data_IF_653133786834
#
_entry.id   IF_653133786834
#
_cell.length_a   1.000
_cell.length_b   1.000
_cell.length_c   1.000
_cell.angle_alpha   90.00
_cell.angle_beta   90.00
_cell.angle_gamma   90.00
#
_symmetry.space_group_name_H-M   'P 1'
#
loop_
_entity.id
_entity.type
_entity.pdbx_description
1 polymer ?
#
# COMPACT_ATOMS: atom_id res chain seq x y z
N UNK A 1 -17.08 -65.29 35.61
CA UNK A 1 -17.71 -64.25 34.91
C UNK A 1 -16.94 -62.84 35.57
N UNK A 2 -16.06 -62.85 34.02
CA UNK A 2 -14.74 -61.80 33.64
C UNK A 2 -15.73 -60.54 32.48
N UNK A 3 -15.82 -59.40 33.12
CA UNK A 3 -16.34 -57.86 32.70
C UNK A 3 -15.18 -57.23 32.02
N UNK A 4 -15.42 -57.43 30.33
CA UNK A 4 -14.21 -56.89 29.77
C UNK A 4 -14.82 -55.54 29.74
N UNK A 5 -13.82 -54.71 30.08
CA UNK A 5 -13.90 -52.92 29.86
C UNK A 5 -13.42 -52.89 28.24
N UNK A 6 -13.95 -52.27 27.87
CA UNK A 6 -13.81 -51.81 26.19
C UNK A 6 -13.35 -50.35 26.39
N UNK A 7 -12.01 -49.66 26.08
CA UNK A 7 -12.02 -48.76 26.20
C UNK A 7 -12.18 -48.15 24.73
N UNK A 8 -12.98 -47.20 24.49
CA UNK A 8 -13.38 -46.30 23.35
C UNK A 8 -12.10 -45.64 23.26
N UNK A 9 -11.29 -45.43 22.42
CA UNK A 9 -10.48 -44.37 22.36
C UNK A 9 -10.50 -43.33 21.33
N UNK A 10 -10.99 -42.07 21.97
CA UNK A 10 -11.51 -41.53 21.02
C UNK A 10 -10.13 -40.21 20.20
N UNK A 11 -9.90 -40.88 19.18
CA UNK A 11 -9.31 -40.49 17.94
C UNK A 11 -9.61 -38.99 17.73
N UNK A 12 -8.98 -37.70 18.57
CA UNK A 12 -9.47 -36.18 18.20
C UNK A 12 -8.30 -35.91 17.33
N UNK A 13 -8.75 -35.82 15.79
CA UNK A 13 -7.83 -35.37 14.59
C UNK A 13 -8.30 -33.99 15.01
N UNK A 14 -7.40 -33.05 15.40
CA UNK A 14 -7.16 -31.72 15.72
C UNK A 14 -7.11 -31.35 13.89
N UNK A 15 -7.83 -31.16 13.26
CA UNK A 15 -7.43 -29.94 12.07
C UNK A 15 -6.65 -28.31 12.68
N UNK A 16 -5.71 -28.61 12.29
CA UNK A 16 -5.05 -27.08 12.56
C UNK A 16 -5.24 -27.10 11.38
N UNK A 17 -5.96 -26.14 10.69
CA UNK A 17 -6.29 -25.41 9.70
C UNK A 17 -5.00 -24.47 9.58
N UNK A 18 -4.50 -24.25 9.02
CA UNK A 18 -3.23 -22.88 9.27
C UNK A 18 -4.23 -21.66 8.05
N UNK A 19 -4.81 -20.83 8.87
CA UNK A 19 -5.09 -19.93 8.18
C UNK A 19 -3.95 -18.82 7.91
N UNK A 20 -3.86 -19.28 6.87
CA UNK A 20 -3.09 -18.46 5.76
C UNK A 20 -4.17 -16.75 5.56
N UNK A 21 -4.58 -16.12 6.47
CA UNK A 21 -5.30 -15.08 6.34
C UNK A 21 -3.68 -14.34 6.44
N UNK A 22 -3.10 -13.23 5.10
CA UNK A 22 -2.12 -12.35 5.63
C UNK A 22 -2.63 -11.14 6.36
N UNK A 23 -1.95 -11.33 7.64
CA UNK A 23 -2.21 -10.08 8.25
C UNK A 23 -2.23 -8.50 7.69
N UNK A 24 -2.97 -7.70 8.17
CA UNK A 24 -2.57 -6.48 7.65
C UNK A 24 -1.33 -5.69 7.73
N UNK A 25 -0.50 -5.18 7.21
CA UNK A 25 0.72 -4.48 7.17
C UNK A 25 0.53 -3.50 7.98
N UNK A 26 1.57 -4.05 9.18
CA UNK A 26 1.90 -3.22 10.43
C UNK A 26 3.34 -2.19 10.42
N UNK A 27 3.39 -1.50 11.00
CA UNK A 27 4.45 -0.48 11.39
C UNK A 27 5.82 -1.32 11.92
N UNK A 28 6.90 -1.52 11.56
CA UNK A 28 7.99 -1.75 11.91
C UNK A 28 7.73 -3.75 11.43
N UNK A 29 6.96 -4.06 10.22
CA UNK A 29 7.28 -5.48 9.56
C UNK A 29 7.92 -4.96 8.17
N UNK A 30 8.43 -6.00 7.66
CA UNK A 30 8.25 -5.67 5.98
C UNK A 30 7.27 -5.74 5.04
N UNK A 31 7.42 -4.66 4.00
CA UNK A 31 6.37 -3.98 3.33
C UNK A 31 6.12 -5.24 2.26
N UNK A 32 5.18 -6.15 2.04
CA UNK A 32 4.35 -6.61 1.39
C UNK A 32 5.06 -6.49 0.06
N UNK A 33 5.86 -7.46 -0.65
CA UNK A 33 6.01 -7.02 -1.97
C UNK A 33 5.11 -7.21 -2.85
N UNK A 34 5.16 -6.23 -4.04
CA UNK A 34 4.30 -6.72 -5.38
C UNK A 34 4.60 -6.09 -6.80
N UNK A 35 4.15 -6.48 -7.79
CA UNK A 35 4.43 -6.13 -9.34
C UNK A 35 2.94 -5.65 -9.22
N UNK A 36 2.76 -4.59 -10.26
CA UNK A 36 1.76 -3.85 -10.78
C UNK A 36 2.43 -4.08 -12.59
N UNK A 37 1.65 -4.13 -13.32
CA UNK A 37 1.63 -4.69 -14.80
C UNK A 37 0.69 -3.62 -15.20
N UNK A 38 1.07 -2.27 -15.35
CA UNK A 38 0.25 -0.90 -16.08
C UNK A 38 0.09 -1.13 -17.95
N UNK A 39 -0.14 -0.53 -18.49
CA UNK A 39 -0.17 -0.63 -20.14
C UNK A 39 0.82 -0.03 -20.74
N UNK A 40 1.88 0.67 -19.85
CA UNK A 40 2.84 1.53 -20.15
C UNK A 40 4.30 1.20 -19.25
N UNK A 41 3.48 0.63 -18.25
CA UNK A 41 5.12 0.37 -16.63
C UNK A 41 4.58 -0.95 -16.44
N UNK A 42 6.18 -1.42 -15.63
CA UNK A 42 5.70 -2.50 -14.58
C UNK A 42 6.76 -1.79 -13.32
N UNK A 43 6.34 -1.92 -12.61
CA UNK A 43 6.75 -1.57 -11.02
C UNK A 43 6.35 -2.47 -10.20
N UNK A 44 8.65 -2.76 -9.74
CA UNK A 44 8.11 -3.99 -8.39
C UNK A 44 8.68 -3.22 -7.01
N UNK A 45 7.84 -3.55 -6.19
CA UNK A 45 8.51 -2.31 -5.26
C UNK A 45 9.79 -2.66 -4.55
N UNK A 46 10.01 -4.02 -4.04
CA UNK A 46 11.48 -4.53 -4.02
C UNK A 46 12.38 -4.03 -4.92
N UNK A 47 12.14 -3.72 -6.22
CA UNK A 47 13.64 -2.81 -6.98
C UNK A 47 13.82 -1.76 -7.00
N UNK A 48 12.96 -0.95 -5.73
CA UNK A 48 13.18 -0.08 -5.72
C UNK A 48 13.65 0.44 -4.11
N UNK A 49 14.14 -0.96 -3.19
CA UNK A 49 15.25 -0.95 -2.43
C UNK A 49 16.07 0.01 -2.64
N UNK A 50 16.84 0.37 -1.20
CA UNK A 50 17.80 1.41 -1.29
C UNK A 50 17.28 2.93 -1.15
N UNK A 51 15.97 3.07 -1.36
CA UNK A 51 15.54 4.23 -1.30
C UNK A 51 14.65 3.75 -0.26
N UNK A 52 13.98 5.27 0.09
CA UNK A 52 13.50 5.69 0.70
C UNK A 52 11.42 6.06 0.22
N UNK A 53 10.82 5.25 0.80
CA UNK A 53 9.22 5.19 -0.62
C UNK A 53 8.26 5.57 0.35
N UNK A 54 7.60 6.79 -0.69
CA UNK A 54 6.35 6.91 0.19
C UNK A 54 5.10 6.48 -0.96
N UNK A 55 4.77 5.50 -0.30
CA UNK A 55 4.14 4.53 -0.78
C UNK A 55 2.41 4.87 -0.84
N UNK A 56 1.32 5.55 -1.87
CA UNK A 56 0.27 6.23 -0.97
C UNK A 56 -0.53 5.54 -2.65
N UNK A 57 -1.59 5.17 -1.55
CA UNK A 57 -2.94 4.53 -2.34
C UNK A 57 -3.94 5.38 -2.65
N UNK A 58 -4.64 5.44 -3.72
CA UNK A 58 -5.64 6.88 -4.45
C UNK A 58 -6.31 6.47 -5.67
N UNK A 59 -7.07 7.22 -6.04
CA UNK A 59 -7.81 7.36 -6.79
C UNK A 59 -8.50 8.73 -7.59
N UNK A 60 -8.44 8.69 -9.35
CA UNK A 60 -9.50 10.19 -9.52
C UNK A 60 -10.73 10.18 -9.13
N UNK A 61 -11.18 9.63 -8.55
CA UNK A 61 -12.92 9.91 -8.26
C UNK A 61 -12.78 9.52 -7.18
N UNK A 62 -11.29 9.87 -6.00
CA UNK A 62 -11.55 9.92 -4.71
C UNK A 62 -11.57 11.93 -4.48
N UNK A 63 -11.91 12.32 -4.22
CA UNK A 63 -11.85 14.22 -3.67
C UNK A 63 -10.82 14.42 -2.72
N UNK A 64 -10.39 13.28 -1.35
CA UNK A 64 -9.50 13.83 -0.88
C UNK A 64 -8.25 13.55 -1.31
N UNK A 65 -8.13 12.48 -1.77
CA UNK A 65 -6.90 12.06 -3.02
C UNK A 65 -6.42 13.11 -3.91
N UNK A 66 -7.26 13.44 -4.53
CA UNK A 66 -6.99 14.29 -5.29
C UNK A 66 -6.55 16.10 -5.11
N UNK A 67 -7.19 16.30 -3.71
CA UNK A 67 -6.59 17.48 -2.82
C UNK A 67 -5.36 17.51 -2.37
N UNK A 68 -5.06 16.16 -1.60
CA UNK A 68 -3.67 15.56 -1.16
C UNK A 68 -2.43 16.08 -2.19
N UNK A 69 -2.92 15.58 -3.75
CA UNK A 69 -1.76 15.24 -4.83
C UNK A 69 -0.83 16.64 -5.19
N UNK A 70 -1.25 17.92 -4.87
CA UNK A 70 -0.36 18.88 -5.04
C UNK A 70 0.85 18.75 -3.62
N UNK A 71 0.23 18.74 -2.72
CA UNK A 71 1.06 18.94 -1.83
C UNK A 71 2.29 17.31 -1.77
N UNK A 72 2.08 16.19 -2.69
CA UNK A 72 2.47 15.10 -2.99
C UNK A 72 3.68 15.38 -4.05
N UNK A 73 3.44 16.26 -4.67
CA UNK A 73 4.42 16.49 -6.07
C UNK A 73 5.21 17.49 -5.34
N UNK A 74 4.45 18.33 -4.67
CA UNK A 74 5.92 19.36 -4.13
C UNK A 74 7.20 18.87 -3.17
N UNK A 75 6.50 17.89 -2.42
CA UNK A 75 7.07 16.97 -1.86
C UNK A 75 8.02 16.34 -2.33
N UNK A 76 7.76 15.83 -3.46
CA UNK A 76 8.77 14.86 -4.41
C UNK A 76 9.90 15.57 -4.68
N UNK A 77 9.40 16.80 -4.99
CA UNK A 77 10.48 17.99 -5.79
C UNK A 77 11.41 17.88 -4.97
N UNK A 78 11.06 18.25 -3.73
CA UNK A 78 11.96 18.82 -2.40
C UNK A 78 12.75 17.93 -2.15
N UNK A 79 12.15 16.64 -2.06
CA UNK A 79 13.34 15.48 -1.48
C UNK A 79 13.74 15.14 -3.24
N UNK A 80 13.72 15.49 -4.33
CA UNK A 80 14.31 15.12 -5.43
C UNK A 80 16.08 14.58 -5.57
N UNK A 81 16.61 14.04 -5.48
CA UNK A 81 18.04 13.30 -5.20
C UNK A 81 18.51 13.11 -3.92
N UNK A 82 17.17 12.99 -3.25
CA UNK A 82 17.80 12.29 -1.29
C UNK A 82 17.06 10.91 -1.65
N UNK A 83 17.19 10.40 -1.92
CA UNK A 83 16.69 8.70 -2.54
C UNK A 83 15.53 8.85 -1.88
N UNK A 84 14.34 9.55 -2.00
CA UNK A 84 13.14 9.58 -1.86
C UNK A 84 12.12 9.49 -3.35
N UNK A 85 11.17 8.35 -2.96
CA UNK A 85 10.69 8.18 -4.04
C UNK A 85 9.04 7.85 -3.72
N UNK A 86 8.40 8.90 -4.32
CA UNK A 86 7.05 8.65 -3.73
C UNK A 86 6.70 7.64 -5.09
N UNK A 87 5.78 6.68 -4.94
CA UNK A 87 4.91 5.62 -5.45
C UNK A 87 3.21 5.66 -4.97
N UNK A 88 2.68 5.91 -6.40
CA UNK A 88 1.44 6.26 -6.19
C UNK A 88 0.39 4.92 -7.18
N UNK A 89 0.40 3.96 -6.26
CA UNK A 89 -0.83 3.20 -6.48
C UNK A 89 -2.35 3.56 -7.14
N UNK A 90 -2.79 3.63 -8.01
CA UNK A 90 -4.01 4.20 -8.23
C UNK A 90 -5.05 3.11 -8.31
N UNK A 91 -5.74 3.01 -7.80
CA UNK A 91 -6.92 1.80 -7.85
C UNK A 91 -8.20 2.00 -8.66
N UNK A 92 -7.78 2.76 -9.45
CA UNK A 92 -9.29 3.18 -10.53
C UNK A 92 -9.27 1.96 -11.45
N UNK A 93 -10.43 1.63 -11.72
CA UNK A 93 -10.83 0.66 -12.67
C UNK A 93 -10.60 0.76 -13.77
N UNK A 94 -10.80 2.64 -14.31
CA UNK A 94 -10.77 2.58 -15.89
C UNK A 94 -9.24 3.62 -16.01
N UNK A 95 -8.73 2.48 -17.39
CA UNK A 95 -7.32 3.09 -17.28
C UNK A 95 -7.54 4.81 -18.21
N UNK A 96 -8.35 4.50 -19.05
CA UNK A 96 -8.46 6.03 -19.77
C UNK A 96 -8.95 7.05 -19.02
N UNK A 97 -9.54 7.58 -17.46
CA UNK A 97 -9.80 8.54 -16.47
C UNK A 97 -8.42 8.52 -16.08
N UNK A 98 -7.63 7.30 -15.81
CA UNK A 98 -6.51 7.35 -14.85
C UNK A 98 -5.27 8.35 -15.73
N UNK A 99 -5.36 7.66 -17.20
CA UNK A 99 -4.20 8.74 -17.55
C UNK A 99 -4.85 9.83 -18.59
N UNK A 100 -6.29 9.81 -18.40
CA UNK A 100 -6.90 11.13 -18.65
C UNK A 100 -5.84 12.02 -17.30
N UNK A 101 -6.52 11.74 -16.49
CA UNK A 101 -5.95 12.97 -15.25
C UNK A 101 -4.53 13.05 -14.79
N UNK A 102 -3.65 11.98 -15.07
CA UNK A 102 -2.37 12.45 -15.37
C UNK A 102 -1.66 13.51 -15.98
N UNK A 103 -2.47 13.36 -17.00
CA UNK A 103 -2.51 14.53 -18.09
C UNK A 103 -2.62 15.61 -17.88
N UNK A 104 -3.84 15.60 -17.57
CA UNK A 104 -4.92 17.00 -17.21
C UNK A 104 -4.07 17.62 -16.29
N UNK A 105 -3.49 17.02 -15.39
CA UNK A 105 -2.72 17.65 -14.18
C UNK A 105 -1.74 17.80 -13.97
N UNK A 106 -0.65 17.15 -14.98
CA UNK A 106 0.51 17.31 -15.07
C UNK A 106 1.62 16.38 -13.96
N UNK A 107 1.04 14.91 -13.42
CA UNK A 107 1.56 14.31 -12.06
C UNK A 107 2.80 13.41 -12.71
N UNK A 108 3.59 14.17 -12.21
CA UNK A 108 5.15 14.07 -12.51
C UNK A 108 5.60 12.80 -10.95
N UNK A 109 5.12 11.92 -10.64
CA UNK A 109 5.80 10.88 -10.10
C UNK A 109 5.60 9.77 -10.82
N UNK A 110 6.37 8.42 -9.54
CA UNK A 110 6.17 6.82 -10.50
C UNK A 110 4.88 6.93 -9.70
N UNK A 111 3.92 6.31 -11.01
CA UNK A 111 2.60 6.18 -10.39
C UNK A 111 2.09 5.17 -11.62
N UNK A 112 1.32 4.26 -10.84
CA UNK A 112 1.05 3.30 -11.84
C UNK A 112 -0.18 2.63 -11.26
N UNK A 113 -1.00 1.77 -12.21
CA UNK A 113 -2.77 1.85 -11.70
C UNK A 113 -2.88 0.38 -11.49
N UNK A 114 -3.41 -0.17 -10.64
CA UNK A 114 -3.43 -1.55 -10.14
C UNK A 114 -4.78 -1.98 -10.47
N UNK A 115 -5.59 -1.33 -10.89
CA UNK A 115 -6.88 -1.59 -10.94
C UNK A 115 -7.78 -1.63 -9.84
N UNK A 116 -9.08 -1.71 -9.13
CA UNK A 116 -10.09 -2.10 -8.17
C UNK A 116 -10.88 -1.71 -8.31
N UNK A 117 -12.26 -2.01 -7.10
CA UNK A 117 -13.33 -2.03 -7.48
C UNK A 117 -13.63 -0.97 -5.74
N UNK A 118 -14.65 -0.22 -6.60
CA UNK A 118 -15.21 0.90 -5.22
C UNK A 118 -16.61 0.32 -4.95
N UNK A 119 -16.59 0.21 -3.30
CA UNK A 119 -17.43 -0.51 -2.87
C UNK A 119 -18.45 0.50 -1.93
N UNK A 120 -18.85 0.43 -1.19
CA UNK A 120 -20.19 1.58 0.02
C UNK A 120 -19.23 1.36 0.98
N UNK A 121 -18.14 0.58 1.41
CA UNK A 121 -17.15 0.76 2.55
C UNK A 121 -15.38 1.18 2.05
N UNK A 122 -15.31 1.01 1.15
CA UNK A 122 -14.23 1.80 0.53
C UNK A 122 -13.69 1.10 -0.74
N UNK A 123 -12.49 0.53 -0.78
CA UNK A 123 -11.96 -0.07 -1.99
C UNK A 123 -11.30 -1.49 -1.70
N UNK A 124 -11.66 -2.39 -2.75
CA UNK A 124 -11.26 -3.65 -2.84
C UNK A 124 -10.00 -3.77 -4.37
N UNK A 125 -8.68 -3.93 -4.09
CA UNK A 125 -7.80 -3.80 -4.80
C UNK A 125 -6.32 -4.86 -4.35
N UNK A 126 -5.61 -5.95 -5.38
CA UNK A 126 -4.92 -6.81 -4.48
C UNK A 126 -3.71 -6.38 -3.57
N UNK A 127 -3.30 -5.20 -4.16
CA UNK A 127 -2.07 -4.86 -3.46
C UNK A 127 -2.55 -4.17 -1.82
N UNK A 128 -3.60 -3.12 -2.23
CA UNK A 128 -4.13 -2.53 -1.29
C UNK A 128 -4.40 -3.63 -0.26
N UNK A 129 -5.28 -4.52 -0.14
CA UNK A 129 -5.55 -5.61 0.35
C UNK A 129 -4.20 -6.18 1.04
N UNK A 130 -3.32 -6.40 0.43
CA UNK A 130 -2.42 -6.97 1.21
C UNK A 130 -1.67 -6.06 2.51
N UNK A 131 -1.72 -4.84 2.20
CA UNK A 131 -1.44 -3.51 3.28
C UNK A 131 -2.73 -2.99 4.26
N UNK A 132 -3.47 -4.23 3.96
CA UNK A 132 -4.77 -3.77 4.81
C UNK A 132 -5.63 -2.61 4.70
N UNK A 133 -5.43 -1.87 3.37
CA UNK A 133 -5.66 -0.58 2.73
C UNK A 133 -7.47 -0.91 2.19
N UNK A 134 -8.02 -0.08 2.95
CA UNK A 134 -9.54 -0.22 2.39
C UNK A 134 -10.38 1.32 2.37
N UNK A 135 -9.28 1.56 2.33
CA UNK A 135 -9.98 3.47 2.59
C UNK A 135 -9.02 4.10 2.11
N UNK A 136 -9.16 4.81 0.98
CA UNK A 136 -8.08 5.64 0.44
C UNK A 136 -8.66 7.21 0.72
N UNK A 137 -7.39 8.14 0.67
CA UNK A 137 -6.62 8.16 0.27
C UNK A 137 -5.36 7.35 1.76
N UNK A 138 -4.63 6.75 1.36
CA UNK A 138 -3.87 5.78 2.57
C UNK A 138 -2.40 5.92 2.20
N UNK A 139 -1.34 5.87 3.05
CA UNK A 139 -0.02 5.95 2.86
C UNK A 139 1.11 5.58 3.56
N UNK A 140 1.86 4.86 3.22
CA UNK A 140 2.83 3.92 3.85
C UNK A 140 4.40 5.10 3.95
N UNK A 141 5.06 5.11 4.85
CA UNK A 141 6.61 4.97 4.69
C UNK A 141 7.33 4.13 4.86
N UNK A 142 8.20 3.56 3.78
CA UNK A 142 8.36 2.60 3.78
C UNK A 142 10.38 2.84 3.46
N UNK A 143 11.32 2.39 4.80
CA UNK A 143 12.59 2.37 5.22
C UNK A 143 13.02 1.67 3.92
N UNK A 144 14.33 2.15 3.67
CA UNK A 144 16.29 1.94 3.07
C UNK A 144 15.81 -0.08 2.74
N UNK A 145 15.39 -0.48 3.85
CA UNK A 145 15.40 -2.09 3.76
C UNK A 145 14.09 -2.63 3.77
N UNK A 146 13.28 -1.57 3.05
CA UNK A 146 12.03 -2.30 2.68
C UNK A 146 10.82 -2.38 4.35
N UNK A 147 11.23 -1.74 5.17
CA UNK A 147 10.57 -1.91 6.53
C UNK A 147 9.22 -0.84 6.62
N UNK A 148 8.00 -0.83 6.96
CA UNK A 148 7.01 0.02 7.41
C UNK A 148 7.44 0.48 7.99
N UNK A 149 7.60 2.02 8.13
CA UNK A 149 7.99 2.74 9.33
C UNK A 149 7.18 3.77 9.76
N UNK A 150 5.84 3.86 8.98
CA UNK A 150 4.83 4.67 9.24
C UNK A 150 3.75 4.65 8.59
N UNK A 151 1.98 4.91 8.76
CA UNK A 151 1.31 4.87 7.85
C UNK A 151 0.16 5.98 8.33
N UNK A 152 -0.18 6.46 7.35
CA UNK A 152 -1.36 7.77 7.03
C UNK A 152 -2.91 7.19 6.57
N UNK A 153 -3.95 7.30 7.84
CA UNK A 153 -5.01 7.20 6.92
C UNK A 153 -5.76 8.65 6.70
N UNK A 154 -5.95 8.21 5.53
CA UNK A 154 -6.84 9.62 4.92
C UNK A 154 -6.07 10.89 4.61
N UNK A 155 -6.11 11.81 3.95
CA UNK A 155 -5.37 13.05 3.30
C UNK A 155 -4.42 13.63 4.35
N UNK A 156 -3.11 13.93 3.48
CA UNK A 156 -2.02 14.20 4.27
C UNK A 156 -1.49 15.31 3.39
N UNK A 157 -1.15 16.81 4.48
CA UNK A 157 -0.46 17.42 3.79
C UNK A 157 1.51 17.72 3.60
N UNK A 158 1.70 16.65 3.00
CA UNK A 158 3.43 16.28 2.92
C UNK A 158 4.22 17.12 2.62
N UNK A 159 3.60 18.82 2.97
CA UNK A 159 4.51 20.01 3.50
C UNK A 159 4.87 20.17 4.35
N UNK A 160 4.14 19.49 5.34
CA UNK A 160 4.68 19.65 6.86
C UNK A 160 5.81 19.50 7.21
N UNK A 161 6.30 20.36 7.92
CA UNK A 161 7.90 20.50 8.33
C UNK A 161 8.38 19.24 9.01
N UNK A 162 7.49 18.21 10.11
CA UNK A 162 7.60 17.31 10.84
C UNK A 162 7.77 15.99 9.68
N UNK A 163 6.92 15.99 8.41
CA UNK A 163 6.79 14.66 7.38
C UNK A 163 8.08 15.37 6.58
N UNK A 164 8.86 16.63 6.21
CA UNK A 164 10.01 16.59 5.83
C UNK A 164 10.76 16.07 6.39
N UNK A 165 11.18 16.89 8.02
CA UNK A 165 12.18 15.93 8.81
C UNK A 165 12.31 14.67 8.89
N UNK A 166 11.04 14.17 9.01
CA UNK A 166 11.19 12.34 9.52
C UNK A 166 11.85 11.57 8.27
N UNK A 167 11.48 12.76 6.71
CA UNK A 167 11.62 11.71 5.73
C UNK A 167 13.32 11.75 5.61
N UNK A 168 13.90 12.80 6.36
CA UNK A 168 15.15 13.15 5.70
C UNK A 168 16.04 12.83 7.21
N UNK A 169 15.53 11.90 8.24
CA UNK A 169 16.46 11.33 9.28
C UNK A 169 16.03 9.66 8.98
N UNK A 170 15.43 9.40 8.25
CA UNK A 170 15.49 7.62 7.21
C UNK A 170 16.53 7.89 6.26
N UNK A 171 17.18 8.78 5.65
CA UNK A 171 18.16 8.95 4.51
C UNK A 171 19.56 7.80 5.29
#
# INVERSE_FOLDING_TARGET
>A
MRLASLVLALLIFGFTGCYHGSKPSSIGTPAPDFTIQDSDRSVTLSQLRGKIIVLNFWATWCPPCVDEMPSLLQMQKKMQGKGITVLAVSVDDDANNYHKFLKDHSIDLVTVREGGTKTDTGVISPVANKYGTSKIPESYIIDRNGTIRRKFIGPVDWKQQEIVEYLSRLQ
#
